data_IF_138630107025
#
_entry.id   IF_138630107025
#
_cell.length_a   1.000
_cell.length_b   1.000
_cell.length_c   1.000
_cell.angle_alpha   90.00
_cell.angle_beta   90.00
_cell.angle_gamma   90.00
#
_symmetry.space_group_name_H-M   'P 1'
#
loop_
_entity.id
_entity.type
_entity.pdbx_description
1 polymer ?
#
# COMPACT_ATOMS: atom_id res chain seq x y z
N UNK A 1 -8.47 -14.00 4.79
CA UNK A 1 -10.12 -14.03 4.13
C UNK A 1 -9.66 -14.98 3.22
N UNK A 2 -9.94 -16.50 3.24
CA UNK A 2 -10.10 -17.57 2.76
C UNK A 2 -10.92 -17.47 1.47
N UNK A 3 -12.22 -17.12 1.95
CA UNK A 3 -13.50 -16.71 1.23
C UNK A 3 -12.70 -16.07 -0.04
N UNK A 4 -12.11 -15.31 -0.11
CA UNK A 4 -12.39 -14.43 -1.55
C UNK A 4 -11.32 -15.27 -2.53
N UNK A 5 -10.67 -16.05 -1.86
CA UNK A 5 -8.97 -17.02 -3.11
C UNK A 5 -10.43 -17.77 -3.54
N UNK A 6 -11.64 -18.91 -2.88
CA UNK A 6 -12.20 -19.65 -3.71
C UNK A 6 -12.86 -18.65 -4.88
N UNK A 7 -13.16 -17.76 -5.08
CA UNK A 7 -14.32 -17.30 -5.89
C UNK A 7 -13.74 -16.34 -7.27
N UNK A 8 -12.12 -17.04 -7.39
CA UNK A 8 -11.05 -16.22 -8.60
C UNK A 8 -11.60 -14.70 -8.74
N UNK A 9 -12.19 -13.54 -7.33
CA UNK A 9 -12.41 -12.70 -8.39
C UNK A 9 -11.25 -11.45 -7.33
N UNK A 10 -10.52 -11.99 -6.85
CA UNK A 10 -9.33 -11.14 -6.66
C UNK A 10 -8.02 -11.18 -6.90
N UNK A 11 -7.98 -9.62 -7.40
CA UNK A 11 -6.46 -9.48 -8.15
C UNK A 11 -5.64 -8.76 -6.95
N UNK A 12 -4.52 -9.14 -6.98
CA UNK A 12 -3.16 -8.58 -6.44
C UNK A 12 -2.45 -7.66 -7.08
N UNK A 13 -1.92 -6.36 -6.90
CA UNK A 13 -1.62 -5.85 -7.64
C UNK A 13 -0.16 -5.03 -6.68
N UNK A 14 1.14 -5.67 -6.92
CA UNK A 14 2.37 -5.62 -6.62
C UNK A 14 3.26 -5.35 -7.54
N UNK A 15 4.40 -4.51 -7.22
CA UNK A 15 5.38 -4.51 -7.88
C UNK A 15 6.43 -5.76 -8.30
N UNK A 16 7.57 -5.64 -9.40
CA UNK A 16 7.92 -6.63 -9.72
C UNK A 16 9.62 -7.32 -9.44
N UNK A 17 9.25 -6.66 -7.71
CA UNK A 17 10.78 -7.04 -7.09
C UNK A 17 10.67 -8.71 -6.95
N UNK A 18 12.13 -8.79 -7.12
CA UNK A 18 12.31 -10.27 -7.02
C UNK A 18 12.00 -11.17 -5.72
N UNK A 19 12.28 -10.62 -4.49
CA UNK A 19 11.57 -10.64 -3.55
C UNK A 19 9.67 -11.59 -3.31
N UNK A 20 9.32 -10.57 -4.17
CA UNK A 20 7.59 -11.08 -4.31
C UNK A 20 7.63 -11.87 -5.49
N UNK A 21 8.98 -12.70 -6.11
CA UNK A 21 8.63 -13.18 -7.14
C UNK A 21 8.43 -14.67 -6.11
N UNK A 22 9.21 -14.87 -5.53
CA UNK A 22 9.06 -16.28 -4.91
C UNK A 22 7.77 -16.64 -4.01
N UNK A 23 7.25 -18.44 -4.45
CA UNK A 23 5.93 -18.80 -4.51
C UNK A 23 5.61 -18.65 -2.94
N UNK A 24 6.37 -18.08 -1.99
CA UNK A 24 6.03 -18.01 -0.17
C UNK A 24 5.56 -16.67 -0.51
N UNK A 25 5.86 -15.88 -1.12
CA UNK A 25 5.32 -14.24 -0.51
C UNK A 25 3.94 -14.31 -1.25
N UNK A 26 3.03 -14.79 -2.29
CA UNK A 26 2.00 -15.22 -2.39
C UNK A 26 1.13 -14.65 -1.49
N UNK A 27 1.59 -15.59 -0.43
CA UNK A 27 0.40 -16.43 0.59
C UNK A 27 0.10 -15.18 2.12
N UNK A 28 0.98 -13.92 1.98
CA UNK A 28 1.60 -13.70 3.06
C UNK A 28 0.90 -11.90 3.24
N UNK A 29 1.54 -10.99 2.13
CA UNK A 29 1.16 -9.78 1.95
C UNK A 29 0.26 -9.18 1.01
N UNK A 30 -0.70 -7.87 1.62
CA UNK A 30 -1.04 -7.15 1.58
C UNK A 30 -0.87 -5.65 2.27
N UNK A 31 -0.31 -4.48 1.82
CA UNK A 31 -1.08 -3.11 1.28
C UNK A 31 -1.48 -2.20 3.02
N UNK A 32 -0.40 -1.36 3.67
CA UNK A 32 -1.21 -0.03 3.90
C UNK A 32 0.13 0.86 4.03
N UNK A 33 1.59 0.56 3.26
CA UNK A 33 2.60 1.43 3.27
C UNK A 33 2.78 3.03 3.58
N UNK A 34 1.42 3.58 3.40
CA UNK A 34 1.51 5.04 2.73
C UNK A 34 1.17 5.77 3.96
N UNK A 35 -0.45 5.16 4.60
CA UNK A 35 -0.86 5.92 5.94
C UNK A 35 0.14 5.53 6.84
N UNK A 36 0.66 4.56 7.41
CA UNK A 36 1.54 3.72 8.24
C UNK A 36 3.16 4.94 8.26
N UNK A 37 2.88 4.54 6.83
CA UNK A 37 4.50 6.20 6.92
C UNK A 37 4.33 7.33 7.09
N UNK A 38 3.15 8.31 7.60
CA UNK A 38 3.23 8.92 7.45
C UNK A 38 2.72 9.51 9.33
N UNK A 39 1.87 8.58 9.63
CA UNK A 39 1.33 7.83 11.43
C UNK A 39 2.79 7.99 11.97
N UNK A 40 3.68 7.39 11.46
CA UNK A 40 5.25 7.04 12.39
C UNK A 40 6.35 7.82 11.90
N UNK A 41 5.68 8.64 11.28
CA UNK A 41 6.76 9.82 10.72
C UNK A 41 7.66 10.44 11.48
N UNK A 42 8.80 10.44 12.16
CA UNK A 42 9.36 11.56 13.20
C UNK A 42 9.21 10.44 14.77
N UNK A 43 8.90 9.39 15.07
CA UNK A 43 8.70 8.66 16.02
C UNK A 43 9.97 7.93 16.03
N UNK A 44 10.86 7.77 17.54
CA UNK A 44 12.19 6.97 17.60
C UNK A 44 11.37 5.62 18.07
N UNK A 45 11.50 4.61 17.91
CA UNK A 45 11.22 3.33 18.40
C UNK A 45 12.20 2.66 18.92
N UNK A 46 12.51 1.87 20.12
CA UNK A 46 13.68 1.16 20.77
C UNK A 46 13.48 -0.30 20.81
N UNK A 47 12.64 -0.55 20.26
CA UNK A 47 12.27 -2.50 19.97
C UNK A 47 11.20 -2.28 18.97
N UNK A 48 11.34 -4.10 18.46
CA UNK A 48 10.44 -4.10 16.42
C UNK A 48 9.01 -4.50 17.53
N UNK A 49 8.98 -5.10 18.40
CA UNK A 49 7.72 -5.40 19.05
C UNK A 49 6.80 -4.22 19.48
N UNK A 50 7.56 -3.30 19.53
CA UNK A 50 6.74 -1.96 19.93
C UNK A 50 6.18 -1.11 18.02
N UNK A 51 6.75 -1.56 16.95
CA UNK A 51 6.74 -0.99 16.20
C UNK A 51 5.72 -1.69 15.60
N UNK A 52 5.86 -3.18 15.75
CA UNK A 52 4.94 -3.94 15.25
C UNK A 52 3.52 -4.11 15.91
N UNK A 53 3.26 -3.49 17.01
CA UNK A 53 2.03 -3.13 17.71
C UNK A 53 1.73 -1.79 17.46
N UNK A 54 2.41 -1.05 17.19
CA UNK A 54 1.61 0.31 16.62
C UNK A 54 1.36 0.51 15.12
N UNK A 55 2.18 -0.09 14.29
CA UNK A 55 1.90 -0.82 12.88
C UNK A 55 0.35 -1.38 13.15
N UNK A 56 0.67 -1.82 13.45
CA UNK A 56 -0.79 -2.82 13.90
C UNK A 56 -2.27 -1.86 14.36
N UNK A 57 -2.14 -1.42 14.98
CA UNK A 57 -3.00 -0.62 15.75
C UNK A 57 -3.35 0.58 14.77
N UNK A 58 -2.34 1.33 14.17
CA UNK A 58 -2.05 2.14 12.61
C UNK A 58 -2.99 1.55 11.71
N UNK A 59 -3.25 0.45 11.15
CA UNK A 59 -3.42 -0.70 10.10
C UNK A 59 -5.15 -0.67 10.74
N UNK A 60 -5.20 -1.22 11.89
CA UNK A 60 -6.64 -1.23 12.36
C UNK A 60 -7.59 -0.04 12.03
N UNK A 61 -7.01 1.07 12.30
CA UNK A 61 -7.72 2.31 12.29
C UNK A 61 -8.03 2.85 11.15
N UNK A 62 -7.52 2.23 10.10
CA UNK A 62 -7.97 3.00 9.05
C UNK A 62 -9.46 2.70 8.31
N UNK A 63 -10.08 3.70 7.95
CA UNK A 63 -11.47 3.47 7.76
C UNK A 63 -12.12 2.84 6.30
N UNK A 64 -12.81 2.54 5.96
CA UNK A 64 -13.60 1.98 4.25
C UNK A 64 -13.31 3.03 3.69
N UNK A 65 -13.82 4.15 3.95
CA UNK A 65 -13.92 5.69 3.46
C UNK A 65 -12.33 6.12 2.95
N UNK A 66 -11.43 5.92 4.31
CA UNK A 66 -9.86 6.42 3.67
C UNK A 66 -8.99 5.29 2.84
N UNK A 67 -9.40 4.38 2.89
CA UNK A 67 -9.06 3.38 2.17
C UNK A 67 -9.99 3.06 0.35
N UNK A 68 -11.31 3.99 0.43
CA UNK A 68 -11.76 3.75 -1.13
C UNK A 68 -11.23 5.13 -1.86
N UNK A 69 -10.88 6.12 -0.79
CA UNK A 69 -10.39 7.23 -1.43
C UNK A 69 -9.06 7.09 -1.76
N UNK A 70 -7.97 6.47 -1.05
CA UNK A 70 -6.83 5.90 -1.69
C UNK A 70 -6.53 5.61 -2.75
N UNK A 71 -7.85 4.04 -3.20
CA UNK A 71 -7.71 3.62 -4.42
C UNK A 71 -8.57 4.59 -5.40
N UNK A 72 -9.53 5.37 -5.41
CA UNK A 72 -9.80 6.31 -6.21
C UNK A 72 -8.28 7.12 -6.70
N UNK A 73 -7.56 7.42 -5.94
CA UNK A 73 -6.81 8.15 -6.13
C UNK A 73 -5.54 7.19 -6.99
N UNK A 74 -5.32 6.21 -6.67
CA UNK A 74 -4.83 5.12 -7.64
C UNK A 74 -5.32 4.86 -9.40
N UNK A 75 -6.56 5.33 -9.39
CA UNK A 75 -6.90 5.17 -10.58
C UNK A 75 -6.80 6.69 -11.49
N UNK A 76 -6.68 7.65 -10.94
CA UNK A 76 -7.01 9.16 -11.25
C UNK A 76 -5.46 9.33 -11.86
N UNK A 77 -4.52 8.87 -10.69
CA UNK A 77 -2.95 8.61 -11.36
C UNK A 77 -3.03 7.54 -12.55
N UNK A 78 -3.31 6.29 -12.87
CA UNK A 78 -3.41 5.95 -14.01
C UNK A 78 -4.30 6.58 -15.27
N UNK A 79 -5.19 7.09 -14.69
CA UNK A 79 -5.68 7.77 -15.83
C UNK A 79 -4.85 9.07 -16.59
N UNK A 80 -3.96 9.98 -15.37
CA UNK A 80 -2.95 10.56 -15.43
C UNK A 80 -1.36 10.26 -16.34
N UNK A 81 -0.98 8.51 -15.82
CA UNK A 81 0.09 8.23 -16.90
C UNK A 81 -0.41 7.64 -18.29
N UNK A 82 -1.86 7.51 -17.99
CA UNK A 82 -2.26 7.85 -19.95
C UNK A 82 -2.06 8.82 -20.94
N UNK A 83 -2.76 9.88 -19.77
CA UNK A 83 -2.32 10.96 -20.85
C UNK A 83 -1.26 11.94 -21.00
N UNK A 84 -0.07 11.18 -20.23
CA UNK A 84 1.15 11.87 -20.38
C UNK A 84 2.47 10.85 -21.01
N UNK A 85 1.50 9.87 -22.08
CA UNK A 85 2.15 8.83 -22.29
C UNK A 85 3.15 8.01 -21.77
N UNK A 86 2.78 8.01 -20.61
CA UNK A 86 3.44 6.79 -19.78
C UNK A 86 5.12 7.75 -18.73
N UNK A 87 4.82 9.26 -19.30
CA UNK A 87 6.18 9.88 -18.56
C UNK A 87 5.58 10.55 -16.98
N UNK A 88 6.77 10.52 -16.06
CA UNK A 88 6.33 10.71 -14.67
C UNK A 88 5.65 12.19 -14.40
N UNK A 89 4.95 12.17 -13.64
CA UNK A 89 4.55 13.37 -13.49
C UNK A 89 4.39 14.14 -12.11
N UNK A 90 4.80 13.57 -11.69
CA UNK A 90 5.24 14.13 -10.27
C UNK A 90 6.88 14.38 -9.82
N UNK A 91 6.85 16.32 -10.71
CA UNK A 91 7.76 16.40 -9.73
C UNK A 91 7.86 16.92 -8.55
N UNK A 92 9.40 17.48 -7.73
CA UNK A 92 9.83 18.16 -6.59
C UNK A 92 9.07 19.24 -5.51
N UNK A 93 8.27 18.68 -4.80
CA UNK A 93 7.97 19.44 -3.73
C UNK A 93 8.74 20.71 -3.14
N UNK A 94 10.08 20.97 -3.55
CA UNK A 94 11.24 21.14 -3.15
C UNK A 94 11.35 22.51 -4.30
N UNK A 95 10.91 23.41 -4.71
CA UNK A 95 11.18 24.33 -5.24
C UNK A 95 10.31 25.74 -4.24
#
# INVERSE_FOLDING_TARGET
RPEKWRSGTWFLHHDNAPAHSALSIREFLAEKKYLIKSALKGQRFQDVVKIKANTATELKAITLEQFQRTFKKWQDRWNHCISSGGEYFEGDIFK
#
